data_IF_021606730004
#
_entry.id   IF_021606730004
#
_cell.length_a   1.000
_cell.length_b   1.000
_cell.length_c   1.000
_cell.angle_alpha   90.00
_cell.angle_beta   90.00
_cell.angle_gamma   90.00
#
_symmetry.space_group_name_H-M   'P 1'
#
loop_
_entity.id
_entity.type
_entity.pdbx_description
1 polymer ?
#
# COMPACT_ATOMS: atom_id res chain seq x y z
N UNK A 1 -0.81 -0.26 -3.29
CA UNK A 1 -0.53 -1.68 -2.92
C UNK A 1 -1.29 -2.43 -2.14
N UNK A 2 -2.22 -3.17 -2.84
CA UNK A 2 -3.41 -4.04 -1.61
C UNK A 2 -2.99 -5.22 -1.06
N UNK A 3 -2.06 -5.57 -1.45
CA UNK A 3 -1.13 -6.76 -1.02
C UNK A 3 -0.94 -6.22 1.11
N UNK A 4 -0.47 -5.00 0.87
CA UNK A 4 -0.25 -4.53 2.24
C UNK A 4 -1.26 -3.96 3.20
N UNK A 5 -2.53 -3.05 2.60
CA UNK A 5 -3.49 -3.15 3.27
C UNK A 5 -4.22 -4.30 3.76
N UNK A 6 -4.37 -5.64 3.42
CA UNK A 6 -4.50 -6.77 3.17
C UNK A 6 -3.66 -7.08 4.76
N UNK A 7 -2.21 -7.47 4.40
CA UNK A 7 -1.51 -8.08 5.34
C UNK A 7 -1.59 -7.21 6.91
N UNK A 8 -1.90 -5.41 6.65
CA UNK A 8 -1.99 -4.72 7.69
C UNK A 8 -3.34 -5.29 8.71
N UNK A 9 -4.16 -5.26 8.08
CA UNK A 9 -5.63 -6.16 8.36
C UNK A 9 -5.77 -6.58 9.24
N UNK A 10 -5.07 -7.65 8.42
CA UNK A 10 -4.73 -9.30 9.04
C UNK A 10 -4.04 -9.56 10.42
N UNK A 11 -3.25 -8.62 10.60
CA UNK A 11 -2.96 -8.40 12.17
C UNK A 11 -3.83 -8.42 13.13
N UNK A 12 -3.58 -8.87 14.30
CA UNK A 12 -3.94 -8.61 15.22
C UNK A 12 -4.37 -7.24 16.13
N UNK A 13 -4.02 -5.97 15.29
CA UNK A 13 -3.30 -4.57 15.30
C UNK A 13 -4.76 -3.94 16.96
N UNK A 14 -5.98 -4.86 16.87
CA UNK A 14 -7.12 -4.24 17.82
C UNK A 14 -6.63 -4.47 19.23
N UNK A 15 -5.64 -6.00 19.43
CA UNK A 15 -5.62 -6.06 20.84
C UNK A 15 -3.87 -5.35 21.43
N UNK A 16 -3.30 -4.89 20.60
CA UNK A 16 -2.02 -3.86 20.20
C UNK A 16 -2.31 -2.28 21.56
N UNK A 17 -1.70 -1.35 21.74
CA UNK A 17 -1.59 -0.51 22.18
C UNK A 17 -1.45 0.50 21.49
N UNK A 18 -2.12 1.62 21.45
CA UNK A 18 -2.82 2.54 21.07
C UNK A 18 -2.03 3.53 19.84
N UNK A 19 -0.51 3.24 20.37
CA UNK A 19 0.39 3.73 19.39
C UNK A 19 0.68 2.72 18.06
N UNK A 20 0.56 1.69 18.27
CA UNK A 20 0.45 0.84 17.37
C UNK A 20 -1.15 0.86 16.26
N UNK A 21 -1.96 0.88 16.76
CA UNK A 21 -3.15 1.08 16.27
C UNK A 21 -2.94 2.23 15.38
N UNK A 22 -2.59 3.33 15.73
CA UNK A 22 -2.71 4.19 14.90
C UNK A 22 -1.52 3.93 13.52
N UNK A 23 -0.50 3.76 13.84
CA UNK A 23 0.33 3.24 13.09
C UNK A 23 -0.29 2.20 12.07
N UNK A 24 -0.94 1.29 12.48
CA UNK A 24 -1.56 0.52 11.47
C UNK A 24 -2.85 1.16 10.61
N UNK A 25 -3.72 1.85 11.25
CA UNK A 25 -4.41 2.62 10.51
C UNK A 25 -4.06 3.73 9.57
N UNK A 26 -2.64 4.29 9.55
CA UNK A 26 -2.22 4.71 8.53
C UNK A 26 -1.51 4.07 7.74
N UNK A 27 -1.27 3.39 7.73
CA UNK A 27 -0.81 2.46 6.99
C UNK A 27 -1.61 1.84 5.80
N UNK A 28 -2.42 1.23 6.29
CA UNK A 28 -4.05 1.10 5.77
C UNK A 28 -4.23 2.32 4.54
N UNK A 29 -4.51 2.86 5.22
CA UNK A 29 -4.77 4.88 4.44
C UNK A 29 -3.98 5.01 3.76
N UNK A 30 -2.71 4.50 3.55
CA UNK A 30 -1.58 4.96 2.61
C UNK A 30 -1.20 3.94 1.37
N UNK A 31 -1.50 2.84 1.79
CA UNK A 31 -1.30 1.31 1.11
C UNK A 31 -2.51 1.73 0.15
N UNK A 32 -4.12 2.05 0.43
CA UNK A 32 -5.26 2.30 -0.51
C UNK A 32 -4.23 3.27 -1.84
N UNK A 33 -3.34 3.99 -1.77
CA UNK A 33 -2.67 4.75 -3.05
C UNK A 33 -1.57 3.84 -3.57
N UNK A 34 -2.10 3.59 -4.79
CA UNK A 34 -1.05 2.72 -5.75
C UNK A 34 0.00 3.47 -5.83
N UNK A 35 1.48 2.85 -5.57
CA UNK A 35 2.60 3.67 -5.36
C UNK A 35 2.99 3.38 -7.17
N UNK A 36 3.31 4.42 -8.18
CA UNK A 36 3.58 5.01 -9.72
C UNK A 36 4.61 4.95 -9.75
N UNK A 37 5.57 4.20 -10.51
CA UNK A 37 7.22 4.46 -10.93
C UNK A 37 6.31 5.71 -12.15
N UNK A 38 6.99 6.17 -12.33
CA UNK A 38 6.75 7.04 -13.38
C UNK A 38 7.92 6.79 -14.31
N UNK A 39 8.24 6.89 -15.75
CA UNK A 39 9.20 6.89 -16.98
C UNK A 39 9.01 8.44 -17.31
N UNK A 40 9.44 9.06 -17.00
CA UNK A 40 9.68 10.64 -17.55
C UNK A 40 8.15 11.09 -18.32
N UNK A 41 7.57 11.37 -19.17
CA UNK A 41 6.85 11.98 -19.81
C UNK A 41 6.14 10.65 -20.72
N UNK A 42 6.35 9.62 -20.65
CA UNK A 42 6.24 8.51 -21.13
C UNK A 42 5.32 7.36 -20.77
N UNK A 43 4.97 8.07 -19.26
CA UNK A 43 3.84 7.54 -18.02
C UNK A 43 4.47 6.35 -17.36
N UNK A 44 3.15 5.62 -16.48
CA UNK A 44 3.75 4.31 -15.75
C UNK A 44 4.49 3.41 -16.29
N UNK A 45 5.13 2.54 -15.34
CA UNK A 45 5.87 1.70 -15.77
C UNK A 45 4.58 0.45 -14.81
N UNK A 46 3.97 -0.30 -15.48
CA UNK A 46 3.15 -1.26 -15.28
C UNK A 46 4.08 -2.92 -16.00
N UNK A 47 3.26 -3.79 -15.08
CA UNK A 47 3.39 -4.72 -15.61
C UNK A 47 2.92 -5.00 -17.26
N UNK A 48 1.66 -4.31 -17.47
CA UNK A 48 1.07 -4.26 -19.19
C UNK A 48 1.91 -3.34 -19.81
N UNK A 49 2.76 -2.45 -19.17
CA UNK A 49 3.43 -1.70 -20.46
C UNK A 49 4.83 -2.50 -20.56
N UNK A 50 5.29 -3.66 -20.22
CA UNK A 50 6.17 -4.66 -20.85
C UNK A 50 5.26 -5.32 -21.40
N UNK A 51 4.94 -5.96 -21.27
CA UNK A 51 3.99 -7.06 -22.31
C UNK A 51 3.61 -6.61 -23.68
N UNK A 52 3.58 -5.42 -23.53
CA UNK A 52 2.89 -4.90 -25.31
C UNK A 52 4.59 -4.80 -25.65
#
# INVERSE_FOLDING_TARGET
>A
STKVAEAAYSCEWYNEPISFQKSIVMIMMRAQRPVYVYFGPFGTLSLGFFAT
#
